data_IF_136705974035
#
_entry.id   IF_136705974035
#
_cell.length_a   1.000
_cell.length_b   1.000
_cell.length_c   1.000
_cell.angle_alpha   90.00
_cell.angle_beta   90.00
_cell.angle_gamma   90.00
#
_symmetry.space_group_name_H-M   'P 1'
#
loop_
_entity.id
_entity.type
_entity.pdbx_description
1 polymer ?
#
# COMPACT_ATOMS: atom_id res chain seq x y z
N UNK A 1 10.17 37.68 -9.96
CA UNK A 1 10.87 37.06 -8.22
C UNK A 1 12.30 36.40 -7.92
N UNK A 2 12.55 36.76 -6.71
CA UNK A 2 14.26 37.20 -6.33
C UNK A 2 14.55 36.08 -5.57
N UNK A 3 15.91 35.35 -6.18
CA UNK A 3 16.06 33.90 -5.20
C UNK A 3 16.76 34.88 -3.85
N UNK A 4 16.43 34.35 -2.30
CA UNK A 4 16.71 34.60 -1.16
C UNK A 4 18.41 34.13 -0.89
N UNK A 5 18.97 33.38 -2.23
CA UNK A 5 20.43 32.88 -1.53
C UNK A 5 21.40 33.53 -2.65
N UNK A 6 21.05 33.42 -3.71
CA UNK A 6 22.09 34.44 -4.80
C UNK A 6 21.10 35.47 -5.67
N UNK A 7 20.57 36.15 -4.93
CA UNK A 7 19.50 37.21 -5.48
C UNK A 7 18.95 37.25 -7.17
N UNK A 8 19.50 36.33 -7.83
CA UNK A 8 18.83 36.26 -8.95
C UNK A 8 17.27 36.51 -9.43
N UNK A 9 17.11 36.76 -10.56
CA UNK A 9 15.88 37.38 -11.18
C UNK A 9 14.89 36.02 -11.83
N UNK A 10 14.13 35.59 -11.35
CA UNK A 10 13.52 34.80 -12.26
C UNK A 10 11.67 34.94 -12.41
N UNK A 11 11.17 34.72 -13.59
CA UNK A 11 10.38 35.26 -14.39
C UNK A 11 9.13 34.64 -13.61
N UNK A 12 9.04 33.46 -12.88
CA UNK A 12 8.30 33.20 -12.16
C UNK A 12 8.01 32.23 -11.05
N UNK A 13 7.24 32.02 -9.92
CA UNK A 13 7.52 31.19 -8.93
C UNK A 13 7.97 29.92 -9.09
N UNK A 14 7.82 29.11 -10.43
CA UNK A 14 8.27 28.13 -10.72
C UNK A 14 9.41 27.75 -10.83
N UNK A 15 10.16 29.02 -11.53
CA UNK A 15 11.74 29.34 -12.10
C UNK A 15 12.29 29.43 -10.92
N UNK A 16 11.74 30.15 -9.65
CA UNK A 16 12.33 30.22 -8.45
C UNK A 16 12.22 29.00 -8.00
N UNK A 17 11.23 28.18 -7.53
CA UNK A 17 11.13 27.13 -7.20
C UNK A 17 12.51 25.70 -7.44
N UNK A 18 12.63 25.82 -8.95
CA UNK A 18 13.43 24.93 -9.77
C UNK A 18 14.67 25.67 -9.17
N UNK A 19 14.88 26.65 -9.67
CA UNK A 19 16.29 27.64 -9.18
C UNK A 19 16.68 27.42 -7.94
N UNK A 20 16.24 27.32 -6.68
CA UNK A 20 16.08 26.67 -5.55
C UNK A 20 16.62 25.19 -5.21
N UNK A 21 16.30 24.28 -6.18
CA UNK A 21 15.93 22.78 -5.92
C UNK A 21 17.39 22.98 -6.64
N UNK A 22 17.83 23.15 -7.79
CA UNK A 22 19.27 22.39 -8.81
C UNK A 22 20.21 23.24 -8.80
N UNK A 23 19.97 25.00 -8.70
CA UNK A 23 21.25 26.00 -8.38
C UNK A 23 21.89 25.76 -6.93
N UNK A 24 20.84 25.57 -5.75
CA UNK A 24 21.14 25.97 -4.28
C UNK A 24 20.89 24.35 -3.53
N UNK A 25 20.52 23.52 -4.04
CA UNK A 25 20.15 21.89 -3.35
C UNK A 25 19.29 21.99 -2.13
N UNK A 26 18.49 23.27 -2.12
CA UNK A 26 17.13 22.63 -0.99
C UNK A 26 16.74 21.36 -1.06
N UNK A 27 16.21 21.09 -0.30
CA UNK A 27 15.68 19.57 -0.58
C UNK A 27 14.19 19.73 0.38
N UNK A 28 13.12 19.35 0.12
CA UNK A 28 12.31 18.83 1.41
C UNK A 28 12.46 18.38 2.53
N UNK A 29 12.15 18.44 3.31
CA UNK A 29 12.47 18.33 4.87
C UNK A 29 12.27 19.27 6.23
N UNK A 30 12.47 18.60 7.60
CA UNK A 30 12.03 19.57 8.78
C UNK A 30 12.93 20.64 8.28
N UNK A 31 14.28 20.71 7.80
CA UNK A 31 15.15 21.76 8.26
C UNK A 31 14.47 22.59 7.07
N UNK A 32 13.91 22.60 6.18
CA UNK A 32 13.24 23.26 4.90
C UNK A 32 12.97 24.88 5.40
N UNK A 33 13.88 26.14 4.87
CA UNK A 33 13.27 27.14 5.51
C UNK A 33 13.41 28.03 3.95
N UNK A 34 12.24 28.70 3.35
CA UNK A 34 12.44 29.44 2.26
C UNK A 34 11.24 30.54 2.89
N UNK A 35 12.29 31.62 2.28
CA UNK A 35 12.59 33.27 2.73
C UNK A 35 11.82 33.73 0.88
N UNK A 36 10.80 34.41 1.44
CA UNK A 36 10.18 35.28 0.43
C UNK A 36 11.47 36.67 0.23
N UNK A 37 11.70 37.00 -0.86
CA UNK A 37 12.57 38.29 -0.80
C UNK A 37 11.74 39.42 -1.45
N UNK A 38 10.52 39.21 -2.39
CA UNK A 38 9.78 39.96 -2.48
C UNK A 38 9.10 41.25 -1.79
N UNK A 39 9.33 42.85 -2.41
CA UNK A 39 9.18 43.58 -1.78
C UNK A 39 7.95 43.57 -0.46
N UNK A 40 8.34 43.83 0.40
CA UNK A 40 7.60 44.29 1.95
C UNK A 40 6.95 42.78 2.48
N UNK A 41 7.68 41.90 1.89
CA UNK A 41 7.20 39.71 2.36
C UNK A 41 8.62 39.79 3.07
N UNK A 42 8.25 38.98 4.34
CA UNK A 42 9.46 38.99 5.36
C UNK A 42 8.82 37.01 5.28
N UNK A 43 7.81 36.91 5.12
CA UNK A 43 7.40 35.63 5.12
C UNK A 43 8.42 33.79 4.93
N UNK A 44 8.41 33.14 5.84
CA UNK A 44 9.27 31.97 5.75
C UNK A 44 8.10 30.76 5.70
N UNK A 45 8.97 29.63 4.58
CA UNK A 45 7.49 28.54 4.28
C UNK A 45 8.82 27.39 4.89
N UNK A 46 8.25 26.23 5.19
CA UNK A 46 8.41 24.78 5.66
C UNK A 46 8.48 24.22 4.33
N UNK A 47 7.42 24.32 3.43
CA UNK A 47 6.79 23.75 2.22
C UNK A 47 7.49 24.51 0.65
N UNK A 48 7.97 23.92 -0.48
CA UNK A 48 8.11 24.43 -1.90
C UNK A 48 6.81 24.89 -2.40
N UNK A 49 5.82 23.88 -1.92
CA UNK A 49 3.84 23.95 -1.89
C UNK A 49 3.54 25.55 -1.43
N UNK A 50 4.09 25.50 -0.02
CA UNK A 50 3.44 26.35 0.67
C UNK A 50 4.14 27.94 0.08
N UNK A 51 5.22 28.25 0.02
CA UNK A 51 6.13 28.75 -0.58
C UNK A 51 5.46 29.53 -2.14
N UNK A 52 5.74 28.54 -2.64
CA UNK A 52 4.68 28.79 -4.08
C UNK A 52 3.71 29.21 -4.40
N UNK A 53 2.23 28.12 -3.84
CA UNK A 53 1.19 29.23 -3.59
C UNK A 53 1.34 30.72 -2.49
N UNK A 54 2.17 30.92 -2.04
CA UNK A 54 2.02 31.96 -1.65
C UNK A 54 2.56 33.17 -2.55
N UNK A 55 3.77 33.18 -3.48
CA UNK A 55 4.39 33.72 -4.22
C UNK A 55 3.24 33.99 -5.70
N UNK A 56 2.06 32.80 -5.86
CA UNK A 56 1.31 33.15 -6.87
C UNK A 56 -0.14 33.94 -6.45
N UNK A 57 0.28 33.75 -5.04
CA UNK A 57 -1.31 34.22 -4.43
C UNK A 57 -1.59 36.20 -4.21
N UNK A 58 -0.02 36.23 -3.78
CA UNK A 58 0.31 37.70 -3.09
C UNK A 58 1.55 38.49 -4.52
N UNK A 59 2.00 38.24 -5.27
CA UNK A 59 3.41 38.57 -5.98
C UNK A 59 3.20 38.41 -7.62
N UNK A 60 1.63 38.25 -8.31
CA UNK A 60 2.06 38.15 -9.50
C UNK A 60 1.66 38.90 -10.25
N UNK A 61 1.50 40.36 -9.92
CA UNK A 61 0.83 41.37 -10.56
C UNK A 61 2.21 42.40 -10.95
N UNK A 62 3.63 41.66 -11.22
CA UNK A 62 4.93 42.92 -11.24
C UNK A 62 5.49 42.53 -12.38
N UNK A 63 4.82 41.78 -13.96
CA UNK A 63 5.76 41.38 -14.41
C UNK A 63 5.44 41.96 -15.88
N UNK A 64 4.74 42.53 -16.28
CA UNK A 64 5.02 43.79 -17.74
C UNK A 64 5.24 44.93 -17.53
N UNK A 65 6.50 44.97 -17.47
CA UNK A 65 7.47 46.42 -18.44
C UNK A 65 8.81 45.94 -17.42
N UNK A 66 10.11 45.56 -18.66
CA UNK A 66 11.10 45.93 -18.95
C UNK A 66 11.85 44.75 -19.69
N UNK A 67 11.89 44.74 -20.91
CA UNK A 67 12.38 43.90 -22.21
C UNK A 67 14.38 44.25 -22.25
N UNK A 68 14.84 43.89 -22.77
CA UNK A 68 16.21 43.47 -22.76
C UNK A 68 17.45 43.45 -21.85
N UNK A 69 18.21 42.78 -22.10
CA UNK A 69 19.88 42.99 -22.49
C UNK A 69 20.03 41.44 -22.69
N UNK A 70 20.88 41.48 -23.79
CA UNK A 70 21.60 40.19 -24.25
C UNK A 70 22.59 39.98 -23.65
N UNK A 71 23.02 38.69 -23.11
CA UNK A 71 24.44 37.82 -23.02
C UNK A 71 24.24 36.39 -24.01
N UNK A 72 25.06 36.56 -24.61
CA UNK A 72 25.38 35.18 -25.92
C UNK A 72 26.60 34.76 -24.94
N UNK A 73 26.23 33.13 -25.36
CA UNK A 73 27.40 31.97 -24.68
C UNK A 73 27.44 31.05 -25.50
N UNK A 74 28.54 30.91 -26.24
CA UNK A 74 28.96 29.65 -27.49
C UNK A 74 28.79 28.26 -26.54
N UNK A 75 28.41 27.54 -27.54
CA UNK A 75 29.06 26.00 -27.06
C UNK A 75 28.63 24.95 -28.14
N UNK A 76 29.57 24.36 -29.21
CA UNK A 76 29.29 23.74 -30.04
C UNK A 76 29.20 22.24 -29.90
N UNK A 77 27.94 21.30 -29.63
CA UNK A 77 28.82 19.63 -29.49
C UNK A 77 27.37 19.00 -30.25
N UNK A 78 28.36 18.83 -31.53
CA UNK A 78 27.53 17.51 -32.23
C UNK A 78 26.88 16.21 -31.91
N UNK A 79 25.93 16.06 -31.87
CA UNK A 79 25.16 14.72 -31.76
C UNK A 79 24.65 14.43 -32.74
N UNK A 80 24.89 13.20 -33.13
CA UNK A 80 24.84 12.38 -34.84
C UNK A 80 22.88 11.81 -34.70
N UNK A 81 22.12 12.47 -36.21
CA UNK A 81 21.21 11.81 -36.46
C UNK A 81 20.87 10.40 -36.55
N UNK A 82 19.92 9.53 -36.34
CA UNK A 82 19.60 8.49 -37.00
C UNK A 82 17.60 8.35 -37.11
N UNK A 83 17.66 8.27 -38.22
CA UNK A 83 16.44 8.26 -38.72
C UNK A 83 15.13 7.04 -38.46
N UNK A 84 14.42 6.85 -37.95
CA UNK A 84 13.70 5.86 -38.38
C UNK A 84 11.67 6.26 -38.68
N UNK A 85 11.72 5.91 -39.61
CA UNK A 85 10.41 6.49 -40.28
C UNK A 85 9.12 6.74 -39.67
N UNK A 86 8.22 7.14 -40.04
CA UNK A 86 6.79 8.09 -39.69
C UNK A 86 6.40 7.67 -40.91
N UNK A 87 4.86 6.54 -40.54
CA UNK A 87 3.79 6.43 -41.18
C UNK A 87 2.67 7.22 -40.41
N UNK A 88 1.74 7.23 -41.36
CA UNK A 88 1.31 8.57 -40.61
C UNK A 88 -0.65 7.42 -40.39
N UNK A 89 -1.16 7.27 -39.20
CA UNK A 89 -2.44 6.98 -38.80
C UNK A 89 -3.36 7.67 -38.29
N UNK A 90 -4.09 8.66 -38.69
CA UNK A 90 -5.23 9.62 -38.40
C UNK A 90 -5.92 8.53 -37.38
N UNK A 91 -5.50 8.91 -35.57
CA UNK A 91 -6.56 8.47 -34.86
C UNK A 91 -7.11 9.74 -33.76
N UNK A 92 -8.34 10.14 -33.71
CA UNK A 92 -8.66 11.19 -32.70
C UNK A 92 -8.46 10.81 -31.25
N UNK A 93 -8.72 11.91 -30.41
CA UNK A 93 -8.29 11.48 -29.08
C UNK A 93 -8.65 10.95 -28.11
N UNK A 94 -8.59 9.68 -27.65
CA UNK A 94 -9.03 8.74 -27.34
C UNK A 94 -8.90 9.13 -25.34
N UNK A 95 -10.01 9.07 -25.06
CA UNK A 95 -10.53 9.38 -23.63
C UNK A 95 -9.88 8.26 -22.81
N UNK A 96 -9.78 7.19 -23.42
CA UNK A 96 -8.96 5.78 -23.31
C UNK A 96 -7.60 5.65 -22.56
N UNK A 97 -6.71 6.54 -22.79
CA UNK A 97 -5.49 6.60 -22.52
C UNK A 97 -5.11 7.43 -21.35
N UNK A 98 -5.73 8.19 -20.92
CA UNK A 98 -5.91 9.11 -19.81
C UNK A 98 -5.86 8.22 -18.68
N UNK A 99 -6.72 7.65 -18.37
CA UNK A 99 -7.05 6.38 -17.12
C UNK A 99 -5.68 5.67 -17.39
N UNK A 100 -5.23 5.11 -18.57
CA UNK A 100 -4.34 3.95 -18.82
C UNK A 100 -2.65 4.56 -18.25
N UNK A 101 -2.59 5.72 -18.12
CA UNK A 101 -1.55 6.79 -17.91
C UNK A 101 -1.66 6.75 -16.30
N UNK A 102 -2.56 7.19 -15.81
CA UNK A 102 -2.90 7.28 -14.30
C UNK A 102 -2.72 6.26 -13.71
N UNK A 103 -2.99 4.86 -14.56
CA UNK A 103 -2.96 3.36 -13.25
C UNK A 103 -1.69 3.41 -13.75
N UNK A 104 -0.87 3.52 -14.54
CA UNK A 104 0.80 3.45 -14.85
C UNK A 104 1.70 3.81 -13.54
N UNK A 105 1.45 5.15 -13.68
CA UNK A 105 1.53 6.10 -12.48
C UNK A 105 0.66 5.84 -10.85
N UNK A 106 -0.49 4.96 -10.48
CA UNK A 106 -0.76 4.58 -9.56
C UNK A 106 0.33 3.15 -9.27
N UNK A 107 0.46 2.57 -10.24
CA UNK A 107 1.19 1.55 -10.22
C UNK A 107 2.79 1.60 -9.45
N UNK A 108 3.07 2.36 -10.15
CA UNK A 108 4.64 2.87 -9.89
C UNK A 108 4.61 3.08 -8.61
N UNK A 109 3.73 3.86 -7.87
CA UNK A 109 3.23 4.54 -6.38
C UNK A 109 2.72 3.37 -5.61
N UNK A 110 2.10 2.45 -5.93
CA UNK A 110 1.90 1.14 -5.12
C UNK A 110 2.97 0.17 -4.93
N UNK A 111 4.13 0.00 -6.25
CA UNK A 111 5.34 -0.63 -5.97
C UNK A 111 6.47 0.31 -4.90
N UNK A 112 6.00 1.34 -4.51
CA UNK A 112 6.89 1.95 -3.47
C UNK A 112 6.55 1.88 -2.38
N UNK A 113 4.72 1.67 -2.12
CA UNK A 113 4.30 1.31 -1.14
C UNK A 113 4.29 -0.13 -0.84
N UNK A 114 4.94 -1.11 -1.48
CA UNK A 114 4.64 -2.52 -1.62
C UNK A 114 6.18 -2.55 -1.08
N UNK A 115 7.05 -2.13 -1.39
CA UNK A 115 8.91 -1.99 -1.10
C UNK A 115 8.82 -1.61 0.75
N UNK A 116 7.95 -1.18 1.07
CA UNK A 116 8.27 -0.78 2.80
C UNK A 116 8.05 0.95 2.84
N UNK A 117 8.56 1.76 1.91
CA UNK A 117 8.87 3.31 2.39
C UNK A 117 7.95 3.66 2.86
N UNK A 118 7.76 4.71 3.83
CA UNK A 118 7.29 5.38 4.80
C UNK A 118 6.19 6.60 3.97
N UNK A 119 5.43 6.72 4.77
CA UNK A 119 4.10 7.44 4.50
C UNK A 119 4.72 9.04 3.76
N UNK A 120 5.32 9.62 4.34
CA UNK A 120 6.17 10.67 3.69
C UNK A 120 6.77 10.41 2.88
N UNK A 121 7.67 9.74 2.81
CA UNK A 121 8.58 9.51 0.91
C UNK A 121 8.25 9.22 -0.04
N UNK A 122 7.08 8.27 0.42
CA UNK A 122 6.03 8.15 -0.87
C UNK A 122 4.98 9.83 -1.13
N UNK A 123 4.51 10.51 -0.10
CA UNK A 123 3.80 11.53 -0.44
C UNK A 123 5.10 12.55 -0.96
N UNK A 124 6.21 12.81 -0.89
CA UNK A 124 7.37 13.63 -1.04
C UNK A 124 7.56 13.18 -2.85
N UNK A 125 7.44 11.67 -3.05
CA UNK A 125 8.17 11.29 -4.60
C UNK A 125 7.06 12.04 -5.54
N UNK A 126 5.64 11.65 -4.99
CA UNK A 126 4.65 11.91 -5.89
C UNK A 126 4.07 13.57 -5.95
N UNK A 127 4.69 14.27 -5.10
CA UNK A 127 4.89 15.89 -5.07
C UNK A 127 6.01 15.99 -5.90
N UNK A 128 7.27 15.54 -6.63
CA UNK A 128 7.87 15.62 -7.10
C UNK A 128 7.37 15.33 -8.36
N UNK A 129 7.21 14.35 -8.87
CA UNK A 129 6.64 13.84 -9.88
C UNK A 129 5.40 14.42 -10.88
N UNK A 130 4.74 15.58 -9.95
CA UNK A 130 3.76 16.65 -10.10
C UNK A 130 4.40 17.44 -10.51
N UNK A 131 5.57 17.94 -9.70
CA UNK A 131 6.40 18.90 -10.68
C UNK A 131 7.05 18.47 -11.33
N UNK A 132 7.50 17.66 -11.71
CA UNK A 132 8.03 17.02 -12.93
C UNK A 132 7.64 17.37 -14.23
N UNK A 133 5.99 16.73 -14.14
CA UNK A 133 5.03 16.44 -15.03
C UNK A 133 5.08 18.18 -15.52
N UNK A 134 4.58 18.87 -14.54
CA UNK A 134 4.15 20.24 -14.56
C UNK A 134 5.49 20.74 -15.60
N UNK A 135 6.65 21.03 -15.36
CA UNK A 135 7.67 21.72 -15.74
C UNK A 135 8.11 20.77 -17.05
N UNK A 136 7.99 19.12 -17.67
CA UNK A 136 7.94 19.23 -18.94
C UNK A 136 6.53 19.37 -19.71
N UNK A 137 5.50 20.12 -19.49
CA UNK A 137 4.26 20.76 -19.89
C UNK A 137 4.56 21.84 -20.22
N UNK A 138 5.31 22.69 -19.34
CA UNK A 138 5.73 23.76 -19.85
C UNK A 138 6.32 24.02 -20.46
N UNK A 139 7.50 22.94 -20.84
CA UNK A 139 8.56 23.52 -21.83
C UNK A 139 8.22 22.96 -23.06
N UNK A 140 7.30 22.07 -23.07
CA UNK A 140 6.70 21.34 -23.66
C UNK A 140 6.09 22.57 -24.79
N UNK A 141 5.31 23.46 -23.78
CA UNK A 141 3.82 24.16 -23.89
C UNK A 141 4.90 25.31 -24.71
N UNK A 142 5.99 25.59 -24.23
CA UNK A 142 7.02 26.65 -24.50
C UNK A 142 7.45 26.63 -25.93
N UNK A 143 7.76 25.66 -26.02
CA UNK A 143 8.77 24.87 -27.38
C UNK A 143 7.41 25.51 -28.50
N UNK A 144 6.28 24.65 -28.50
CA UNK A 144 5.33 24.90 -29.50
C UNK A 144 4.80 25.93 -29.92
N UNK A 145 4.71 26.84 -28.78
CA UNK A 145 4.37 28.23 -28.94
C UNK A 145 5.73 29.35 -29.61
N UNK A 146 6.99 28.70 -29.52
CA UNK A 146 7.98 29.34 -30.41
C UNK A 146 7.84 28.84 -31.74
N UNK A 147 7.42 27.97 -32.19
CA UNK A 147 7.23 27.09 -33.67
C UNK A 147 6.72 28.09 -34.18
N UNK A 148 5.35 28.93 -33.95
CA UNK A 148 4.42 29.84 -34.07
C UNK A 148 4.97 31.30 -34.67
N UNK A 149 4.06 31.72 -35.73
CA UNK A 149 4.50 32.81 -35.84
C UNK A 149 4.01 33.94 -34.34
N UNK A 150 4.87 34.98 -34.47
CA UNK A 150 4.01 36.08 -33.49
C UNK A 150 2.54 36.80 -34.33
N UNK A 151 1.98 36.88 -35.23
CA UNK A 151 0.75 37.13 -35.67
C UNK A 151 -0.43 36.25 -35.88
N UNK A 152 0.08 34.97 -35.34
CA UNK A 152 -0.77 33.76 -35.70
C UNK A 152 -1.68 33.41 -34.39
N UNK A 153 -2.63 34.13 -33.66
CA UNK A 153 -3.18 34.57 -32.73
C UNK A 153 -4.33 33.03 -32.73
N UNK A 154 -4.88 32.96 -33.57
CA UNK A 154 -5.18 31.21 -33.42
C UNK A 154 -4.87 30.17 -33.28
N UNK A 155 -3.80 29.91 -33.97
CA UNK A 155 -2.63 28.59 -33.58
C UNK A 155 -2.79 28.49 -31.56
N UNK A 156 -1.97 29.88 -31.60
CA UNK A 156 -1.71 29.91 -30.14
C UNK A 156 -2.62 29.45 -29.29
N UNK A 157 -3.24 30.06 -29.48
CA UNK A 157 -4.96 29.77 -28.60
C UNK A 157 -5.46 28.26 -27.74
N UNK A 158 -5.38 27.84 -29.25
CA UNK A 158 -5.57 26.11 -29.84
C UNK A 158 -4.39 25.62 -28.95
N UNK A 159 -3.35 25.95 -29.19
CA UNK A 159 -2.26 25.36 -28.12
C UNK A 159 -2.36 25.51 -27.20
N UNK A 160 -2.57 26.74 -26.51
CA UNK A 160 -2.66 27.04 -24.89
C UNK A 160 -3.78 26.36 -24.06
N UNK A 161 -4.86 25.95 -24.98
CA UNK A 161 -6.16 25.71 -24.50
C UNK A 161 -6.15 23.90 -24.59
N UNK A 162 -5.28 23.33 -25.54
CA UNK A 162 -5.08 21.79 -25.58
C UNK A 162 -3.99 21.76 -24.11
N UNK A 163 -2.94 22.10 -23.83
CA UNK A 163 -1.94 22.32 -22.95
C UNK A 163 -2.82 22.17 -21.93
N UNK A 164 -3.93 23.12 -21.72
CA UNK A 164 -4.51 23.27 -20.19
C UNK A 164 -5.38 22.37 -19.74
N UNK A 165 -5.44 21.44 -21.13
CA UNK A 165 -6.51 20.21 -21.18
C UNK A 165 -5.87 19.08 -20.53
N UNK A 166 -4.16 19.04 -20.75
CA UNK A 166 -3.24 18.07 -20.34
C UNK A 166 -2.86 18.16 -19.15
N UNK A 167 -2.36 19.79 -18.94
CA UNK A 167 -2.37 19.69 -17.52
C UNK A 167 -3.13 19.53 -16.08
N UNK A 168 -4.35 19.85 -16.08
CA UNK A 168 -5.58 18.69 -16.01
C UNK A 168 -5.60 17.51 -15.66
N UNK A 169 -5.56 16.75 -16.96
CA UNK A 169 -5.06 15.15 -17.06
C UNK A 169 -3.70 15.20 -16.17
N UNK A 170 -3.02 15.82 -15.53
CA UNK A 170 -1.85 15.27 -14.29
C UNK A 170 -2.42 13.83 -13.48
N UNK A 171 -1.63 13.07 -13.63
CA UNK A 171 -2.16 11.88 -13.20
C UNK A 171 -1.95 12.25 -11.36
N UNK A 172 -0.83 12.37 -11.00
CA UNK A 172 -0.09 12.99 -9.95
C UNK A 172 -0.93 13.56 -8.95
N UNK A 173 -1.40 14.34 -9.69
CA UNK A 173 -2.73 15.63 -8.68
C UNK A 173 -3.97 14.62 -8.17
N UNK A 174 -4.06 13.27 -8.80
CA UNK A 174 -4.98 12.63 -8.62
C UNK A 174 -4.62 11.30 -7.29
N UNK A 175 -3.00 11.62 -7.03
CA UNK A 175 -2.28 10.17 -6.47
C UNK A 175 -1.53 11.20 -5.29
N UNK A 176 -1.85 12.74 -5.11
CA UNK A 176 -0.83 13.69 -4.10
C UNK A 176 -0.89 13.24 -2.57
N UNK A 177 -1.79 12.56 -2.20
CA UNK A 177 -2.37 12.45 -0.93
C UNK A 177 -2.70 11.08 -0.66
N UNK A 178 -2.68 10.71 0.72
CA UNK A 178 -2.95 9.08 1.26
C UNK A 178 -4.31 8.71 0.56
N UNK A 179 -4.88 9.84 1.23
CA UNK A 179 -6.18 9.44 0.50
C UNK A 179 -7.24 9.39 -0.93
N UNK A 180 -6.76 10.16 -1.86
CA UNK A 180 -6.48 9.99 -2.54
C UNK A 180 -6.18 8.50 -3.59
N UNK A 181 -5.03 8.28 -3.07
CA UNK A 181 -4.34 7.12 -3.70
C UNK A 181 -5.42 5.81 -3.21
N UNK A 182 -5.97 6.15 -2.09
CA UNK A 182 -6.25 4.56 -0.90
C UNK A 182 -7.41 4.45 -2.22
N UNK A 183 -7.95 5.67 -1.93
CA UNK A 183 -9.50 6.01 -3.18
C UNK A 183 -9.36 4.84 -4.21
N UNK A 184 -8.20 5.55 -5.06
CA UNK A 184 -8.08 5.09 -6.45
C UNK A 184 -7.78 3.94 -6.70
N UNK A 185 -6.73 3.34 -5.50
CA UNK A 185 -6.70 1.29 -5.21
C UNK A 185 -7.03 1.15 -5.00
N UNK A 186 -8.38 1.15 -3.94
CA UNK A 186 -9.91 0.34 -3.92
C UNK A 186 -10.50 0.69 -4.82
N UNK A 187 -11.17 1.68 -6.23
CA UNK A 187 -12.02 1.75 -7.12
C UNK A 187 -11.29 0.29 -8.10
N UNK A 188 -9.88 0.37 -7.91
CA UNK A 188 -9.38 -0.03 -9.30
C UNK A 188 -8.87 -1.82 -8.87
N UNK A 189 -8.45 -2.00 -7.66
CA UNK A 189 -7.84 -3.05 -7.29
C UNK A 189 -8.52 -4.01 -6.00
N UNK A 190 -9.85 -3.17 -5.46
CA UNK A 190 -10.07 -3.62 -4.73
C UNK A 190 -9.04 -3.82 -3.30
N UNK A 191 -10.09 -3.37 -1.93
CA UNK A 191 -9.26 -3.50 -0.81
C UNK A 191 -10.36 -3.77 0.26
N UNK A 192 -9.63 -5.00 1.20
CA UNK A 192 -10.30 -5.74 2.23
C UNK A 192 -9.99 -4.98 3.38
N UNK A 193 -10.89 -4.02 3.93
CA UNK A 193 -10.38 -2.95 5.03
C UNK A 193 -10.63 -3.88 6.33
N UNK A 194 -9.87 -3.59 7.02
CA UNK A 194 -10.05 -4.14 8.25
C UNK A 194 -11.12 -3.44 9.09
N UNK A 195 -12.15 -4.28 9.87
CA UNK A 195 -13.21 -4.14 10.41
C UNK A 195 -12.84 -4.41 11.66
N UNK A 196 -13.08 -3.32 12.92
CA UNK A 196 -12.59 -3.58 14.51
C UNK A 196 -13.85 -4.37 14.83
N UNK A 197 -13.08 -5.08 15.77
CA UNK A 197 -14.16 -5.81 16.66
C UNK A 197 -14.02 -5.92 18.62
N UNK A 198 -15.16 -5.86 18.57
CA UNK A 198 -15.29 -5.72 20.31
C UNK A 198 -15.02 -6.68 20.68
N UNK A 199 -14.27 -6.66 21.98
CA UNK A 199 -14.10 -8.07 22.79
C UNK A 199 -14.63 -8.14 24.08
N UNK A 200 -14.77 -6.81 24.95
CA UNK A 200 -15.19 -6.45 26.08
C UNK A 200 -14.91 -4.82 26.27
N UNK A 201 -15.15 -4.44 28.06
CA UNK A 201 -14.35 -3.94 28.50
C UNK A 201 -13.27 -3.60 29.49
N UNK A 202 -12.69 -2.88 29.80
CA UNK A 202 -11.69 -2.23 31.08
C UNK A 202 -11.87 -1.48 31.62
N UNK A 203 -11.21 -1.57 33.11
CA UNK A 203 -10.66 -0.18 33.71
C UNK A 203 -9.48 0.21 33.37
N UNK A 204 -9.13 1.30 33.00
CA UNK A 204 -7.89 1.82 32.85
C UNK A 204 -7.57 3.19 33.65
N UNK A 205 -6.39 2.91 34.31
CA UNK A 205 -5.84 4.02 35.19
C UNK A 205 -5.19 5.46 34.46
N UNK A 206 -5.81 6.27 33.85
CA UNK A 206 -5.21 7.58 33.28
C UNK A 206 -5.00 8.56 33.85
N UNK A 207 -3.95 9.12 34.08
CA UNK A 207 -3.24 10.17 34.37
C UNK A 207 -4.32 11.53 34.12
N UNK A 208 -5.06 12.21 35.05
CA UNK A 208 -5.80 13.37 34.22
C UNK A 208 -4.50 14.80 34.42
N UNK A 209 -4.17 14.85 33.49
CA UNK A 209 -3.26 16.28 33.31
C UNK A 209 -3.69 17.43 34.00
N UNK A 210 -5.06 18.00 34.24
CA UNK A 210 -5.83 18.84 35.13
C UNK A 210 -5.14 18.46 36.93
N UNK A 211 -5.80 17.69 37.75
CA UNK A 211 -5.71 17.56 38.78
C UNK A 211 -4.47 16.78 38.99
N UNK A 212 -3.47 16.10 38.21
CA UNK A 212 -2.39 15.14 38.63
C UNK A 212 -3.34 13.81 39.08
N UNK A 213 -3.84 13.59 39.65
CA UNK A 213 -4.34 12.26 39.71
C UNK A 213 -4.87 11.05 38.76
N UNK A 214 -4.95 10.15 38.95
CA UNK A 214 -5.65 9.32 38.19
C UNK A 214 -6.63 8.52 38.35
N UNK A 215 -7.45 8.83 37.14
CA UNK A 215 -8.84 8.29 37.38
C UNK A 215 -9.16 7.02 37.06
N UNK A 216 -10.46 6.55 36.86
CA UNK A 216 -10.38 4.62 36.20
C UNK A 216 -10.97 5.47 35.05
N UNK A 217 -10.76 4.84 34.00
CA UNK A 217 -11.86 5.14 32.96
C UNK A 217 -11.85 3.91 32.50
N UNK A 218 -13.47 3.47 31.69
CA UNK A 218 -13.76 2.42 30.95
C UNK A 218 -13.35 2.21 29.46
N UNK A 219 -12.58 1.48 29.16
CA UNK A 219 -12.17 1.24 27.72
C UNK A 219 -12.69 -0.12 27.26
N UNK A 220 -13.42 -0.16 25.84
CA UNK A 220 -13.45 -0.38 25.33
C UNK A 220 -12.23 -1.37 23.94
N UNK A 221 -11.88 -2.68 24.44
CA UNK A 221 -11.30 -3.51 24.16
C UNK A 221 -11.22 -4.19 22.73
N UNK A 222 -10.32 -3.94 21.91
CA UNK A 222 -11.34 -4.21 19.99
C UNK A 222 -9.82 -4.94 19.48
N UNK A 223 -10.43 -5.20 18.27
CA UNK A 223 -9.29 -6.14 17.66
C UNK A 223 -9.55 -5.29 16.27
N UNK A 224 -8.59 -5.93 15.24
CA UNK A 224 -8.99 -5.43 14.19
C UNK A 224 -8.93 -7.11 13.04
N UNK A 225 -9.93 -7.50 12.63
CA UNK A 225 -9.98 -8.70 11.41
C UNK A 225 -10.27 -7.97 10.17
N UNK A 226 -9.63 -8.36 9.20
CA UNK A 226 -9.48 -8.34 7.90
C UNK A 226 -10.34 -9.74 7.04
N UNK A 227 -11.36 -9.16 6.95
CA UNK A 227 -12.14 -10.44 5.86
C UNK A 227 -12.03 -11.19 5.28
N UNK A 228 -12.20 -12.59 5.41
CA UNK A 228 -11.08 -13.49 4.73
C UNK A 228 -11.78 -13.41 3.39
N UNK A 229 -13.32 -13.35 3.75
CA UNK A 229 -14.14 -13.43 2.08
C UNK A 229 -13.81 -12.39 1.26
N UNK A 230 -14.08 -11.20 1.70
CA UNK A 230 -13.66 -10.31 0.67
C UNK A 230 -12.45 -9.65 0.15
N UNK A 231 -10.90 -10.55 1.10
CA UNK A 231 -9.45 -10.52 0.74
C UNK A 231 -10.13 -11.58 -0.74
N UNK A 232 -10.57 -12.96 -0.21
CA UNK A 232 -10.46 -13.87 -1.41
C UNK A 232 -11.31 -13.35 -2.67
N UNK A 233 -12.36 -12.41 -2.66
CA UNK A 233 -12.71 -11.71 -3.59
C UNK A 233 -11.86 -11.27 -4.55
N UNK A 234 -11.28 -10.32 -4.13
CA UNK A 234 -10.26 -9.59 -4.24
C UNK A 234 -8.85 -10.56 -5.80
N UNK A 235 -8.67 -11.46 -4.79
CA UNK A 235 -7.69 -12.09 -4.97
C UNK A 235 -8.26 -12.77 -6.33
N UNK A 236 -9.85 -13.47 -6.25
CA UNK A 236 -10.08 -14.16 -7.60
C UNK A 236 -10.68 -13.10 -8.67
N UNK A 237 -11.05 -11.95 -8.14
CA UNK A 237 -11.28 -10.88 -9.53
C UNK A 237 -10.03 -10.67 -11.02
N UNK A 238 -8.89 -11.34 -10.04
CA UNK A 238 -7.50 -11.64 -11.71
C UNK A 238 -7.69 -13.03 -11.86
N UNK A 239 -8.33 -12.96 -13.37
CA UNK A 239 -8.18 -14.34 -14.30
C UNK A 239 -6.87 -15.25 -14.36
N UNK A 240 -5.85 -14.39 -14.31
CA UNK A 240 -4.57 -15.00 -14.31
C UNK A 240 -4.41 -15.93 -13.12
N UNK A 241 -5.13 -15.08 -11.95
CA UNK A 241 -4.96 -16.07 -10.68
C UNK A 241 -5.32 -17.47 -10.27
N UNK A 242 -6.67 -16.92 -10.97
CA UNK A 242 -7.78 -18.04 -11.26
C UNK A 242 -7.47 -19.14 -12.07
N UNK A 243 -7.07 -19.09 -13.18
CA UNK A 243 -6.32 -20.33 -13.76
C UNK A 243 -5.36 -20.96 -13.35
N UNK A 244 -4.19 -20.09 -12.25
CA UNK A 244 -3.58 -21.02 -11.25
C UNK A 244 -3.94 -21.82 -10.83
N UNK A 245 -5.20 -21.87 -9.55
CA UNK A 245 -5.44 -22.40 -8.83
C UNK A 245 -5.72 -24.51 -9.16
N UNK A 246 -5.95 -24.55 -11.36
CA UNK A 246 -6.57 -25.99 -11.41
C UNK A 246 -5.40 -26.68 -10.74
N UNK A 247 -5.91 -28.02 -10.53
CA UNK A 247 -5.06 -29.42 -9.56
C UNK A 247 -3.90 -29.46 -10.88
N UNK A 248 -2.37 -29.12 -10.32
CA UNK A 248 -1.38 -29.81 -10.87
C UNK A 248 -0.88 -31.10 -10.21
N UNK A 249 -0.89 -31.19 -9.48
CA UNK A 249 -0.60 -32.69 -8.83
C UNK A 249 -1.58 -34.46 -8.75
N UNK A 250 -0.80 -34.70 -9.85
CA UNK A 250 -1.61 -36.51 -9.68
C UNK A 250 -0.84 -37.10 -8.80
N UNK A 251 -1.51 -38.06 -7.55
CA UNK A 251 -0.94 -39.07 -6.73
C UNK A 251 0.21 -39.86 -7.57
N UNK A 252 1.16 -40.26 -6.52
CA UNK A 252 1.97 -41.67 -7.37
C UNK A 252 2.21 -42.03 -6.14
N UNK A 253 1.76 -43.45 -6.27
CA UNK A 253 1.75 -44.66 -4.93
C UNK A 253 3.49 -44.36 -4.35
N UNK A 254 2.83 -44.44 -3.00
CA UNK A 254 4.25 -44.75 -2.55
C UNK A 254 5.28 -43.07 -2.36
N UNK A 255 4.86 -42.08 -2.66
CA UNK A 255 5.52 -41.16 -2.68
C UNK A 255 4.17 -40.01 -2.11
N UNK A 256 4.77 -39.24 -1.00
CA UNK A 256 4.24 -38.04 -0.50
C UNK A 256 4.76 -36.80 -1.04
N UNK A 257 4.08 -35.45 -1.74
CA UNK A 257 4.41 -34.85 -2.05
C UNK A 257 3.93 -33.55 -1.60
N UNK A 258 2.67 -33.44 -1.46
CA UNK A 258 1.22 -32.44 -0.54
C UNK A 258 0.54 -32.78 -0.03
N UNK A 259 0.14 -32.10 0.99
CA UNK A 259 -1.34 -32.18 1.57
C UNK A 259 -1.99 -33.32 1.18
N UNK A 260 -2.95 -32.89 0.29
CA UNK A 260 -3.81 -33.72 -0.69
C UNK A 260 -3.25 -35.22 -0.73
N UNK A 261 -1.93 -35.82 -0.47
CA UNK A 261 -1.82 -36.88 -0.41
C UNK A 261 -1.96 -37.76 0.99
N UNK A 262 -2.47 -36.65 1.59
CA UNK A 262 -2.63 -37.52 3.49
C UNK A 262 -4.05 -37.77 3.11
N UNK A 263 -4.31 -38.88 3.92
CA UNK A 263 -5.92 -40.00 3.96
C UNK A 263 -6.88 -39.14 4.70
N UNK A 264 -6.62 -38.01 5.89
CA UNK A 264 -7.32 -37.14 6.23
C UNK A 264 -7.83 -35.78 5.51
N UNK A 265 -7.00 -35.62 3.97
CA UNK A 265 -7.44 -34.92 3.02
C UNK A 265 -8.37 -35.41 1.76
N UNK A 266 -7.55 -36.83 1.85
CA UNK A 266 -8.90 -37.56 0.71
C UNK A 266 -10.45 -37.93 1.53
N UNK A 267 -10.48 -37.99 2.47
CA UNK A 267 -11.60 -38.46 3.81
C UNK A 267 -12.47 -37.32 3.44
N UNK A 268 -11.75 -36.20 3.86
CA UNK A 268 -12.09 -34.84 3.77
C UNK A 268 -14.30 -34.68 2.63
N UNK A 269 -15.51 -34.71 3.36
CA UNK A 269 -16.22 -34.79 2.46
C UNK A 269 -16.59 -33.62 1.46
N UNK A 270 -15.75 -32.18 1.85
CA UNK A 270 -15.61 -30.99 1.10
C UNK A 270 -15.43 -31.64 -0.03
N UNK A 271 -13.35 -31.84 -0.09
CA UNK A 271 -12.81 -32.07 -0.99
C UNK A 271 -12.57 -33.40 -1.78
N UNK A 272 -13.65 -34.05 -1.19
CA UNK A 272 -14.46 -35.47 -2.26
C UNK A 272 -15.59 -35.11 -2.86
N UNK A 273 -16.01 -34.17 -2.95
CA UNK A 273 -17.20 -33.59 -4.02
C UNK A 273 -16.67 -32.45 -4.66
N UNK A 274 -15.59 -31.60 -4.10
CA UNK A 274 -15.19 -30.30 -4.35
C UNK A 274 -13.66 -30.35 -5.17
N UNK A 275 -12.80 -30.77 -6.37
CA UNK A 275 -11.58 -31.17 -6.48
C UNK A 275 -11.00 -29.42 -6.41
N UNK A 276 -11.50 -28.50 -6.52
CA UNK A 276 -11.46 -26.93 -6.71
C UNK A 276 -12.00 -26.19 -5.68
N UNK A 277 -12.26 -26.88 -4.51
CA UNK A 277 -11.89 -26.16 -3.11
C UNK A 277 -10.94 -25.41 -2.33
N UNK A 278 -11.50 -24.27 -1.93
CA UNK A 278 -10.09 -23.70 -1.58
C UNK A 278 -9.38 -24.42 -0.25
N UNK A 279 -8.20 -24.76 0.17
CA UNK A 279 -7.05 -25.06 0.64
C UNK A 279 -6.34 -24.07 1.64
N UNK A 280 -7.09 -23.44 2.92
CA UNK A 280 -6.40 -22.27 3.66
C UNK A 280 -5.31 -23.12 4.54
N UNK A 281 -4.38 -22.76 4.18
CA UNK A 281 -3.36 -22.45 5.43
C UNK A 281 -3.70 -20.92 6.63
N UNK A 282 -3.86 -21.53 7.79
CA UNK A 282 -3.74 -20.52 8.96
C UNK A 282 -2.36 -20.59 9.39
N UNK A 283 -1.62 -19.48 9.96
CA UNK A 283 -0.72 -19.22 10.65
C UNK A 283 -0.76 -18.31 12.06
N UNK A 284 -0.79 -18.80 13.09
CA UNK A 284 -0.30 -18.02 13.85
C UNK A 284 0.71 -17.49 14.70
N UNK A 285 1.38 -16.29 14.74
CA UNK A 285 2.45 -15.72 15.48
C UNK A 285 2.09 -14.68 16.42
N UNK A 286 3.26 -14.39 17.12
CA UNK A 286 2.60 -13.46 18.39
C UNK A 286 4.02 -12.61 18.82
N UNK A 287 4.21 -11.35 17.96
CA UNK A 287 5.57 -10.56 17.85
C UNK A 287 5.40 -9.26 18.94
N UNK A 288 6.77 -8.82 19.22
CA UNK A 288 6.44 -7.41 19.99
C UNK A 288 6.90 -6.41 18.85
N UNK A 289 6.17 -5.19 19.03
CA UNK A 289 7.12 -4.51 17.81
C UNK A 289 7.50 -3.21 18.61
N UNK A 290 7.99 -3.30 19.90
CA UNK A 290 8.38 -2.30 20.77
C UNK A 290 9.63 -2.79 21.21
N UNK A 291 11.10 -2.12 22.19
CA UNK A 291 11.61 -2.88 22.74
C UNK A 291 11.48 -3.74 23.88
N UNK A 292 12.22 -4.79 22.82
CA UNK A 292 11.84 -6.78 23.67
C UNK A 292 12.90 -6.59 24.65
N UNK A 293 13.77 -5.67 24.81
CA UNK A 293 14.69 -5.61 25.82
C UNK A 293 14.68 -4.33 27.52
N UNK A 294 13.58 -3.55 26.89
CA UNK A 294 13.00 -2.66 27.95
C UNK A 294 12.01 -2.85 29.40
N UNK A 295 11.93 -2.07 30.22
CA UNK A 295 11.01 -2.07 30.93
C UNK A 295 9.57 -2.41 30.74
N UNK A 296 9.17 -2.40 29.31
CA UNK A 296 7.82 -2.41 29.26
C UNK A 296 7.56 -3.84 28.17
N UNK A 297 8.89 -4.90 28.28
CA UNK A 297 8.28 -5.57 27.54
C UNK A 297 7.29 -6.68 28.01
N UNK A 298 6.83 -6.82 26.72
CA UNK A 298 5.30 -8.26 26.44
C UNK A 298 4.13 -7.15 26.63
N UNK A 299 4.16 -5.85 27.03
CA UNK A 299 3.48 -4.91 27.14
C UNK A 299 2.63 -4.68 25.36
N UNK A 300 3.20 -4.91 24.72
CA UNK A 300 2.79 -4.21 23.43
C UNK A 300 2.79 -5.06 22.58
N UNK A 301 3.24 -6.46 23.17
CA UNK A 301 3.26 -7.79 21.94
C UNK A 301 1.95 -7.48 21.06
N UNK A 302 1.59 -8.25 19.86
CA UNK A 302 0.78 -8.13 19.22
C UNK A 302 0.74 -9.80 18.65
N UNK A 303 -0.98 -10.58 18.65
CA UNK A 303 -1.04 -11.78 17.96
C UNK A 303 -1.37 -11.54 16.59
N UNK A 304 -0.82 -12.21 15.77
CA UNK A 304 -1.53 -11.93 14.43
C UNK A 304 -2.06 -13.68 13.85
N UNK A 305 -3.10 -13.11 13.36
CA UNK A 305 -3.25 -14.69 12.29
C UNK A 305 -3.34 -14.04 10.94
N UNK A 306 -2.60 -15.51 10.43
CA UNK A 306 -2.43 -14.98 8.67
C UNK A 306 -3.06 -16.08 7.94
N UNK A 307 -3.61 -15.64 6.78
CA UNK A 307 -3.47 -17.29 5.80
C UNK A 307 -3.03 -16.69 4.90
N UNK A 308 -2.83 -18.21 3.48
CA UNK A 308 -2.27 -18.68 2.48
C UNK A 308 -3.20 -19.51 2.01
N UNK A 309 -3.19 -19.03 0.98
CA UNK A 309 -3.95 -20.74 -0.42
C UNK A 309 -2.98 -21.62 -0.74
N UNK A 310 -3.16 -22.67 -0.23
CA UNK A 310 -2.47 -23.71 -0.69
C UNK A 310 -2.80 -24.29 -1.80
N UNK A 311 -3.72 -23.46 -2.84
CA UNK A 311 -4.01 -24.28 -4.10
C UNK A 311 -2.82 -23.63 -4.92
N UNK A 312 -2.30 -22.51 -5.06
CA UNK A 312 -1.01 -21.99 -5.56
C UNK A 312 0.17 -23.04 -5.59
N UNK A 313 0.81 -23.25 -6.17
CA UNK A 313 1.97 -23.95 -6.39
C UNK A 313 3.03 -23.66 -5.29
N UNK A 314 3.32 -24.49 -4.69
CA UNK A 314 4.27 -25.00 -3.17
C UNK A 314 5.46 -23.66 -3.42
N UNK A 315 6.27 -23.44 -4.62
CA UNK A 315 7.34 -22.12 -4.47
C UNK A 315 6.75 -20.69 -3.94
N UNK A 316 4.96 -20.41 -4.46
CA UNK A 316 4.56 -19.60 -3.69
C UNK A 316 3.94 -19.44 -2.33
N UNK A 317 3.89 -20.41 -1.68
CA UNK A 317 3.51 -20.57 -0.23
C UNK A 317 3.92 -19.28 0.88
N UNK A 318 5.11 -19.59 0.61
CA UNK A 318 6.13 -18.65 1.74
C UNK A 318 6.26 -17.63 1.09
N UNK A 319 6.02 -17.05 -0.14
CA UNK A 319 6.15 -15.82 -0.26
C UNK A 319 5.62 -14.70 0.31
N UNK A 320 6.06 -13.58 0.66
CA UNK A 320 5.23 -12.31 1.63
C UNK A 320 4.27 -12.51 0.81
N UNK A 321 4.28 -11.72 -0.56
CA UNK A 321 2.95 -11.31 -1.25
C UNK A 321 1.57 -12.02 -1.03
N UNK A 322 1.58 -13.59 -0.48
CA UNK A 322 1.13 -14.56 -0.58
C UNK A 322 0.27 -15.12 0.94
N UNK A 323 0.66 -14.53 1.93
CA UNK A 323 0.45 -14.33 3.26
C UNK A 323 -0.39 -13.13 3.73
N UNK A 324 -1.73 -13.36 3.71
CA UNK A 324 -2.27 -12.32 3.76
C UNK A 324 -3.06 -12.42 5.50
N UNK A 325 -3.37 -11.12 6.30
CA UNK A 325 -3.15 -11.21 7.51
C UNK A 325 -5.39 -11.16 7.53
N UNK A 326 -5.56 -12.02 8.76
CA UNK A 326 -7.03 -11.71 8.72
C UNK A 326 -7.34 -11.53 10.12
N UNK A 327 -6.48 -11.27 11.60
CA UNK A 327 -6.47 -10.92 12.35
C UNK A 327 -5.42 -10.07 13.37
N UNK A 328 -5.49 -8.79 14.02
CA UNK A 328 -4.45 -8.52 14.68
C UNK A 328 -4.68 -8.09 15.66
N UNK A 329 -4.55 -8.33 17.15
CA UNK A 329 -5.20 -8.01 18.65
C UNK A 329 -3.69 -7.98 19.34
N UNK A 330 -3.94 -7.45 20.98
CA UNK A 330 -2.92 -7.56 21.79
C UNK A 330 -2.90 -8.90 22.37
N UNK A 331 -1.58 -9.17 22.47
CA UNK A 331 -1.28 -10.41 22.78
C UNK A 331 -2.28 -11.27 24.37
N UNK A 332 -2.05 -10.07 24.73
CA UNK A 332 -2.69 -10.13 26.18
C UNK A 332 -4.33 -9.91 26.21
N UNK A 333 -4.88 -9.74 25.17
CA UNK A 333 -6.15 -9.80 25.16
C UNK A 333 -6.44 -11.29 25.13
N UNK A 334 -5.89 -12.17 24.16
CA UNK A 334 -5.83 -13.65 24.78
C UNK A 334 -6.03 -14.27 26.12
N UNK A 335 -5.09 -13.82 26.89
CA UNK A 335 -5.16 -14.27 28.48
C UNK A 335 -6.51 -13.79 29.02
N UNK A 336 -7.10 -12.44 28.55
CA UNK A 336 -8.63 -11.97 29.25
C UNK A 336 -9.53 -12.60 28.37
N UNK A 337 -9.93 -12.80 27.24
CA UNK A 337 -10.73 -13.44 26.35
C UNK A 337 -10.82 -14.46 25.54
N UNK A 338 -9.52 -15.37 25.77
CA UNK A 338 -9.67 -16.16 25.13
C UNK A 338 -9.56 -16.09 23.42
N UNK A 339 -9.11 -17.20 23.04
CA UNK A 339 -9.35 -17.33 21.17
C UNK A 339 -10.24 -17.73 20.68
N UNK A 340 -11.24 -17.98 21.05
CA UNK A 340 -12.86 -17.85 20.75
C UNK A 340 -13.17 -16.78 20.10
N UNK A 341 -13.43 -15.79 21.21
CA UNK A 341 -13.70 -14.19 20.75
C UNK A 341 -13.20 -13.51 19.86
N UNK A 342 -12.21 -13.44 19.73
CA UNK A 342 -11.31 -13.26 18.17
C UNK A 342 -11.16 -14.55 17.11
N UNK A 343 -11.31 -15.38 17.42
CA UNK A 343 -11.54 -16.66 16.19
C UNK A 343 -13.41 -16.18 15.53
N UNK A 344 -13.65 -15.98 16.43
CA UNK A 344 -15.33 -16.24 15.94
C UNK A 344 -15.42 -15.68 14.22
N UNK A 345 -15.20 -14.27 14.06
CA UNK A 345 -15.73 -13.47 12.87
C UNK A 345 -15.22 -14.72 11.61
N UNK A 346 -13.31 -15.23 12.16
CA UNK A 346 -12.96 -16.15 10.85
C UNK A 346 -13.55 -17.39 10.70
N UNK A 347 -14.32 -17.95 11.63
CA UNK A 347 -14.88 -19.21 11.88
C UNK A 347 -16.33 -18.92 11.35
N UNK A 348 -16.95 -17.87 11.85
CA UNK A 348 -18.69 -17.50 10.83
C UNK A 348 -18.00 -16.99 9.07
N UNK A 349 -17.15 -16.62 8.80
CA UNK A 349 -16.12 -16.26 7.61
C UNK A 349 -15.87 -17.97 6.37
N UNK A 350 -15.27 -18.83 7.40
CA UNK A 350 -14.77 -20.12 6.81
C UNK A 350 -16.36 -20.99 7.14
N UNK A 351 -17.23 -20.96 7.58
CA UNK A 351 -18.42 -21.63 7.42
C UNK A 351 -19.63 -21.05 6.54
N UNK A 352 -19.39 -19.81 6.22
CA UNK A 352 -20.18 -19.16 4.90
C UNK A 352 -19.58 -20.29 3.49
N UNK A 353 -17.99 -20.04 3.90
CA UNK A 353 -17.55 -20.57 2.32
C UNK A 353 -17.57 -21.78 2.30
N UNK A 354 -17.52 -22.58 3.32
CA UNK A 354 -18.05 -24.39 3.04
C UNK A 354 -19.55 -24.43 2.63
N UNK A 355 -20.56 -23.51 3.43
CA UNK A 355 -22.02 -24.14 3.16
C UNK A 355 -22.68 -23.21 1.63
N UNK A 356 -21.98 -21.79 1.55
CA UNK A 356 -22.86 -20.91 0.78
C UNK A 356 -22.11 -20.81 -0.73
N UNK A 357 -20.25 -20.71 -0.02
CA UNK A 357 -20.07 -20.93 -1.26
C UNK A 357 -19.36 -18.85 -1.39
N UNK A 358 -18.75 -19.22 -2.39
CA UNK A 358 -18.22 -17.42 -2.70
C UNK A 358 -18.68 -17.12 -4.29
N UNK A 359 -19.17 -16.85 -4.45
CA UNK A 359 -19.51 -16.22 -5.78
C UNK A 359 -18.42 -15.08 -6.25
N UNK A 360 -17.47 -15.41 -7.38
CA UNK A 360 -16.79 -14.51 -7.74
C UNK A 360 -17.33 -13.82 -9.33
N UNK A 361 -17.57 -12.88 -9.27
CA UNK A 361 -17.28 -11.73 -10.62
C UNK A 361 -17.07 -12.53 -11.73
N UNK A 362 -15.78 -12.96 -11.81
CA UNK A 362 -15.54 -13.10 -13.39
C UNK A 362 -15.83 -14.87 -13.48
N UNK A 363 -16.47 -15.75 -13.12
CA UNK A 363 -16.88 -17.34 -12.69
C UNK A 363 -18.27 -17.63 -11.91
N UNK A 364 -18.68 -18.41 -13.22
CA UNK A 364 -20.20 -18.28 -12.71
C UNK A 364 -20.47 -19.43 -11.74
N UNK A 365 -19.43 -20.12 -11.32
CA UNK A 365 -19.31 -20.86 -10.54
C UNK A 365 -19.27 -20.22 -8.83
N UNK A 366 -19.90 -20.76 -8.56
CA UNK A 366 -19.32 -20.94 -6.31
C UNK A 366 -18.44 -21.57 -6.12
N UNK A 367 -17.26 -21.15 -5.64
CA UNK A 367 -16.42 -21.67 -5.22
C UNK A 367 -16.15 -21.85 -3.59
N UNK A 368 -16.52 -23.26 -3.11
CA UNK A 368 -16.00 -23.70 -1.73
C UNK A 368 -14.77 -23.57 -0.88
N UNK A 369 -14.62 -23.53 0.19
CA UNK A 369 -13.19 -23.94 0.47
C UNK A 369 -13.06 -23.99 2.46
N UNK A 370 -12.41 -24.40 2.86
CA UNK A 370 -11.93 -24.75 4.28
C UNK A 370 -10.53 -24.87 4.46
N UNK A 371 -10.61 -24.34 5.78
CA UNK A 371 -8.86 -24.93 6.64
C UNK A 371 -8.79 -26.59 6.76
N UNK A 372 -7.28 -26.32 5.84
CA UNK A 372 -6.69 -27.45 5.96
C UNK A 372 -5.74 -27.72 6.83
N UNK A 373 -5.17 -26.46 7.05
CA UNK A 373 -3.75 -26.70 7.85
C UNK A 373 -3.51 -25.45 8.63
N UNK A 374 -3.48 -25.14 10.11
CA UNK A 374 -2.85 -24.77 11.13
C UNK A 374 -1.61 -24.63 11.10
N UNK A 375 -0.45 -23.33 11.67
CA UNK A 375 0.74 -23.66 11.31
C UNK A 375 1.32 -22.34 12.62
N UNK A 376 2.31 -22.87 13.53
CA UNK A 376 2.65 -21.71 14.35
C UNK A 376 4.05 -22.33 15.59
N UNK A 377 4.55 -21.51 16.03
CA UNK A 377 4.93 -22.04 17.17
C UNK A 377 4.49 -22.56 17.84
N UNK A 378 4.76 -24.09 18.83
CA UNK A 378 4.55 -24.98 19.54
C UNK A 378 3.71 -23.95 20.75
N UNK A 379 4.44 -23.23 21.27
CA UNK A 379 3.44 -22.04 22.44
C UNK A 379 2.07 -21.50 22.12
N UNK A 380 2.30 -20.75 20.80
CA UNK A 380 0.90 -20.17 20.11
C UNK A 380 0.19 -21.79 20.02
N UNK A 381 0.63 -22.41 18.89
CA UNK A 381 -0.32 -23.44 18.64
C UNK A 381 -1.07 -24.48 19.93
N UNK A 382 -0.46 -24.03 21.30
CA UNK A 382 -0.67 -25.23 22.18
C UNK A 382 -1.91 -24.43 23.04
N UNK A 383 -1.77 -22.09 22.64
CA UNK A 383 -2.52 -21.68 23.57
C UNK A 383 -3.87 -21.56 22.50
N UNK A 384 -3.57 -21.85 20.97
CA UNK A 384 -4.92 -21.82 20.20
C UNK A 384 -5.57 -22.82 20.18
N UNK A 385 -5.35 -24.05 20.52
CA UNK A 385 -6.08 -25.48 20.47
C UNK A 385 -5.93 -25.69 22.15
N UNK A 386 -5.95 -24.75 23.21
CA UNK A 386 -6.76 -25.07 24.34
C UNK A 386 -5.54 -25.79 25.22
N UNK A 387 -4.57 -26.57 24.39
CA UNK A 387 -3.47 -26.87 25.17
C UNK A 387 -2.75 -26.20 26.34
N UNK A 388 -1.92 -27.02 27.20
CA UNK A 388 -1.06 -26.31 28.30
C UNK A 388 -0.28 -25.73 27.50
N UNK A 389 0.07 -24.51 27.94
CA UNK A 389 1.31 -23.62 27.18
C UNK A 389 2.29 -23.99 27.90
N UNK A 390 3.02 -24.71 28.36
CA UNK A 390 4.02 -25.66 28.63
C UNK A 390 4.79 -27.01 28.16
N UNK A 391 6.16 -26.67 28.01
CA UNK A 391 6.69 -27.86 27.52
C UNK A 391 7.38 -29.28 28.65
N UNK A 392 7.12 -28.51 29.49
CA UNK A 392 7.04 -29.40 30.89
C UNK A 392 5.92 -29.91 31.32
N UNK A 393 4.66 -29.46 30.89
CA UNK A 393 3.36 -30.46 30.99
C UNK A 393 3.63 -31.70 31.26
N UNK A 394 2.90 -33.07 31.54
CA UNK A 394 2.71 -34.18 31.50
C UNK A 394 2.12 -34.70 30.23
N UNK A 395 1.51 -33.96 29.74
CA UNK A 395 1.16 -34.49 28.05
C UNK A 395 2.13 -32.39 27.37
N UNK A 396 2.68 -32.94 27.05
CA UNK A 396 3.21 -31.86 26.18
C UNK A 396 3.23 -31.78 24.70
N UNK A 397 2.84 -33.00 24.18
CA UNK A 397 2.52 -33.11 22.66
C UNK A 397 1.43 -33.06 22.13
N UNK A 398 0.89 -31.75 21.46
CA UNK A 398 -0.45 -31.77 20.63
C UNK A 398 -1.07 -33.37 19.74
N UNK A 399 0.07 -33.77 19.14
CA UNK A 399 -0.31 -34.95 18.68
C UNK A 399 -0.55 -36.19 19.31
N UNK A 400 -0.15 -36.80 20.11
CA UNK A 400 -0.58 -37.74 20.61
C UNK A 400 -0.71 -37.87 22.50
N UNK A 401 -1.14 -38.66 23.31
CA UNK A 401 -1.31 -38.48 24.25
C UNK A 401 -0.09 -39.21 25.43
N UNK A 402 1.06 -39.52 24.96
CA UNK A 402 2.46 -40.03 25.63
C UNK A 402 2.54 -39.66 26.93
N UNK A 403 2.73 -39.66 27.78
CA UNK A 403 3.97 -38.97 28.93
C UNK A 403 5.15 -38.70 28.79
N UNK A 404 5.69 -37.41 29.09
CA UNK A 404 6.76 -36.44 28.77
C UNK A 404 7.89 -37.67 29.01
N UNK A 405 7.36 -38.61 30.27
CA UNK A 405 8.71 -39.57 31.10
C UNK A 405 9.24 -40.61 29.70
N UNK A 406 7.90 -40.71 29.08
CA UNK A 406 7.66 -41.83 28.16
C UNK A 406 8.61 -41.21 27.00
N UNK A 407 9.03 -40.16 26.56
CA UNK A 407 9.65 -39.72 24.92
C UNK A 407 11.04 -40.21 24.70
N UNK A 408 11.59 -40.45 25.83
CA UNK A 408 12.71 -41.25 25.52
C UNK A 408 12.91 -42.56 25.84
N UNK A 409 11.89 -43.69 25.43
CA UNK A 409 11.66 -45.29 25.76
C UNK A 409 10.74 -45.67 24.85
N UNK A 410 9.86 -44.69 23.85
CA UNK A 410 9.12 -45.35 22.63
C UNK A 410 9.94 -44.96 21.18
N UNK A 411 11.32 -45.41 20.96
CA UNK A 411 11.58 -46.06 19.94
C UNK A 411 10.71 -46.48 18.28
#
# INVERSE_FOLDING_TARGET
MRCFVCQAELKSSNMLVRHLRLVHGYLPGRNLRLKSLQTGCGSVFGTFSGFRKHLNTKHTEYLDQQAETDVTLNGAGEVVASNVDETPTSSEPSRNSEKSTLDKCASAVAQLKAAGLSQSTVNSFVSSMEEVFFEIHSQAKDAALQCLSPQDTENKNKIEESFKQLENGNPFKCLNTETKRNKHFKEKWGNAEPVEKVLGTRFDSRRNKSTRTYDQVIITDKFSYVPILETLKNIFDNLELTNMFKPRHIPKEGVYKDIKDANYFKENLLFSKENDALQIQLFYDDFETANPLGSKKGIHKLGAIYFTLRNFPPIFNSALINIHLCALFHAQDIKRYGFNLILEPLVNDIKVLETEGLHISMSESVIHGTIVQVTGNNLGLHGLFGCVESFSARYCCRFCLLEKTCFQTVL
#
